data_IF_335674974926
#
_entry.id   IF_335674974926
#
_cell.length_a   1.000
_cell.length_b   1.000
_cell.length_c   1.000
_cell.angle_alpha   90.00
_cell.angle_beta   90.00
_cell.angle_gamma   90.00
#
_symmetry.space_group_name_H-M   'P 1'
#
loop_
_entity.id
_entity.type
_entity.pdbx_description
1 polymer ?
#
# COMPACT_ATOMS: atom_id res chain seq x y z
N UNK A 1 -56.42 -59.42 5.67
CA UNK A 1 -57.70 -59.28 7.08
C UNK A 1 -56.63 -58.71 8.84
N UNK A 2 -57.15 -58.12 9.18
CA UNK A 2 -57.28 -57.52 10.52
C UNK A 2 -55.97 -56.32 10.83
N UNK A 3 -56.36 -55.21 11.46
CA UNK A 3 -55.97 -53.93 11.29
C UNK A 3 -55.11 -53.95 13.04
N UNK A 4 -54.05 -52.98 12.89
CA UNK A 4 -53.97 -52.16 14.10
C UNK A 4 -52.64 -51.00 13.73
N UNK A 5 -52.91 -49.58 13.52
CA UNK A 5 -53.42 -48.43 13.94
C UNK A 5 -52.62 -47.83 15.11
N UNK A 6 -52.36 -47.01 14.69
CA UNK A 6 -52.05 -45.77 15.69
C UNK A 6 -50.70 -45.16 15.11
N UNK A 7 -50.33 -43.51 14.95
CA UNK A 7 -51.27 -42.54 14.60
C UNK A 7 -50.59 -41.35 14.11
N UNK A 8 -51.53 -41.21 13.35
CA UNK A 8 -51.58 -39.45 12.95
C UNK A 8 -50.08 -38.58 13.02
N UNK A 9 -49.66 -37.79 11.54
CA UNK A 9 -50.06 -36.73 11.42
C UNK A 9 -49.98 -35.42 12.65
N UNK A 10 -49.47 -33.87 12.17
CA UNK A 10 -49.55 -33.46 11.01
C UNK A 10 -48.61 -31.59 11.33
N UNK A 11 -47.91 -31.21 9.91
CA UNK A 11 -47.59 -29.96 10.27
C UNK A 11 -47.22 -29.02 11.31
N UNK A 12 -46.66 -28.05 11.41
CA UNK A 12 -46.70 -26.89 11.57
C UNK A 12 -45.32 -25.83 11.13
N UNK A 13 -45.47 -25.21 10.22
CA UNK A 13 -44.83 -23.88 9.81
C UNK A 13 -43.40 -23.49 10.68
N UNK A 14 -42.53 -22.45 9.75
CA UNK A 14 -42.16 -21.39 9.51
C UNK A 14 -41.28 -20.99 11.02
N UNK A 15 -39.47 -20.16 10.47
CA UNK A 15 -38.90 -19.88 11.80
C UNK A 15 -37.55 -19.08 10.91
N UNK A 16 -37.64 -18.02 11.39
CA UNK A 16 -36.24 -17.91 10.79
C UNK A 16 -34.85 -17.98 11.78
N UNK A 17 -33.92 -17.47 10.91
CA UNK A 17 -32.58 -17.13 11.39
C UNK A 17 -31.80 -17.27 12.83
N UNK A 18 -30.32 -17.55 12.34
CA UNK A 18 -29.23 -17.64 13.75
C UNK A 18 -28.66 -18.42 14.10
N UNK A 19 -27.33 -18.91 13.47
CA UNK A 19 -26.53 -19.90 14.29
C UNK A 19 -26.09 -19.49 15.27
N UNK A 20 -26.15 -20.27 16.72
CA UNK A 20 -25.61 -19.78 17.72
C UNK A 20 -24.02 -19.84 17.84
N UNK A 21 -23.22 -18.81 17.83
CA UNK A 21 -21.60 -19.33 17.89
C UNK A 21 -21.57 -18.70 19.40
N UNK A 22 -21.10 -19.57 20.38
CA UNK A 22 -20.71 -19.47 21.63
C UNK A 22 -19.13 -19.91 22.31
N UNK A 23 -18.17 -18.20 22.57
CA UNK A 23 -16.86 -18.66 22.71
C UNK A 23 -16.74 -19.57 23.98
N UNK A 24 -15.31 -20.35 23.83
CA UNK A 24 -15.30 -20.73 24.88
C UNK A 24 -13.73 -20.17 26.14
N UNK A 25 -14.17 -19.77 26.87
CA UNK A 25 -13.68 -19.05 27.94
C UNK A 25 -12.27 -18.78 28.57
N UNK A 26 -11.87 -17.76 28.76
CA UNK A 26 -10.35 -17.35 29.24
C UNK A 26 -9.82 -17.65 30.35
N UNK A 27 -8.86 -18.91 30.61
CA UNK A 27 -8.31 -19.30 31.93
C UNK A 27 -7.07 -20.10 32.11
N UNK A 28 -5.96 -20.69 31.54
CA UNK A 28 -4.80 -21.02 32.65
C UNK A 28 -3.97 -21.53 31.95
N UNK A 29 -2.67 -21.21 32.01
CA UNK A 29 -1.42 -21.19 31.92
C UNK A 29 -0.62 -22.65 31.89
N UNK A 30 -0.41 -23.37 31.14
CA UNK A 30 0.98 -24.20 30.53
C UNK A 30 1.03 -25.00 29.47
N UNK A 31 2.08 -24.86 29.15
CA UNK A 31 2.82 -25.79 28.08
C UNK A 31 2.53 -25.67 26.69
N UNK A 32 3.61 -25.17 25.93
CA UNK A 32 4.06 -24.89 24.37
C UNK A 32 3.79 -26.12 24.26
N UNK A 33 2.78 -26.94 22.60
CA UNK A 33 3.47 -27.25 21.18
C UNK A 33 3.46 -26.21 20.24
N UNK A 34 4.31 -26.29 19.53
CA UNK A 34 4.64 -25.85 18.27
C UNK A 34 3.43 -26.07 17.02
N UNK A 35 3.16 -24.69 16.37
CA UNK A 35 2.36 -25.14 14.99
C UNK A 35 0.87 -24.72 15.18
N UNK A 36 0.70 -23.59 15.46
CA UNK A 36 0.15 -22.18 14.39
C UNK A 36 0.68 -20.79 14.01
N UNK A 37 0.88 -20.42 12.82
CA UNK A 37 1.90 -19.57 12.31
C UNK A 37 0.96 -18.47 12.69
N UNK A 38 1.57 -17.15 12.84
CA UNK A 38 0.56 -15.89 13.09
C UNK A 38 0.75 -15.29 11.93
N UNK A 39 -0.88 -15.23 12.09
CA UNK A 39 -1.44 -15.07 10.42
C UNK A 39 -1.42 -12.90 10.98
N UNK A 40 -0.81 -12.38 10.39
CA UNK A 40 0.03 -11.06 10.34
C UNK A 40 0.95 -10.34 11.07
N UNK A 41 2.14 -11.62 10.39
CA UNK A 41 3.86 -10.44 10.56
C UNK A 41 3.53 -9.61 9.61
N UNK A 42 2.61 -8.43 10.25
CA UNK A 42 2.85 -7.05 9.29
C UNK A 42 4.20 -6.27 9.63
N UNK A 43 5.17 -6.37 8.72
CA UNK A 43 6.25 -5.81 8.21
C UNK A 43 7.24 -5.42 9.60
N UNK A 44 8.13 -6.29 9.68
CA UNK A 44 9.97 -6.18 10.06
C UNK A 44 10.38 -4.74 9.43
N UNK A 45 9.73 -4.26 8.21
CA UNK A 45 10.07 -3.10 7.77
C UNK A 45 9.43 -1.42 8.60
N UNK A 46 8.49 -1.81 8.93
CA UNK A 46 7.77 -1.27 10.15
C UNK A 46 8.71 -0.59 11.58
N UNK A 47 9.77 -1.28 11.72
CA UNK A 47 10.84 -1.22 12.82
C UNK A 47 11.74 -0.25 11.77
N UNK A 48 11.98 0.03 10.81
CA UNK A 48 12.39 0.47 10.05
C UNK A 48 12.57 1.79 9.73
N UNK A 49 11.18 2.60 10.37
CA UNK A 49 10.69 3.86 10.67
C UNK A 49 11.35 4.77 11.69
N UNK A 50 11.74 4.31 12.16
CA UNK A 50 13.02 4.40 13.39
C UNK A 50 14.12 4.51 13.20
N UNK A 51 14.67 3.71 11.93
CA UNK A 51 16.07 3.60 11.60
C UNK A 51 16.44 4.37 10.47
N UNK A 52 15.49 5.06 9.83
CA UNK A 52 16.14 5.88 8.63
C UNK A 52 16.98 6.81 9.57
N UNK A 53 18.48 6.85 9.26
CA UNK A 53 19.21 7.86 10.45
C UNK A 53 18.87 8.81 9.93
N UNK A 54 18.84 10.07 10.90
CA UNK A 54 18.62 11.13 10.92
C UNK A 54 19.97 11.58 10.04
N UNK A 55 19.84 12.01 9.10
CA UNK A 55 20.46 12.94 8.46
C UNK A 55 20.46 14.29 9.11
N UNK A 56 20.95 14.48 10.26
CA UNK A 56 21.15 15.25 11.44
C UNK A 56 21.70 16.66 10.54
N UNK A 57 20.82 17.48 10.65
CA UNK A 57 20.61 18.75 10.80
C UNK A 57 22.10 19.32 11.19
N UNK A 58 23.13 20.00 10.56
CA UNK A 58 24.45 20.37 11.25
C UNK A 58 23.98 21.27 12.52
N UNK A 59 24.86 21.30 13.10
CA UNK A 59 24.76 21.55 14.71
C UNK A 59 24.46 22.99 15.09
N UNK A 60 23.69 23.96 13.25
CA UNK A 60 24.03 25.26 13.74
C UNK A 60 22.42 25.98 13.26
N UNK A 61 21.79 25.33 13.80
CA UNK A 61 20.22 25.56 13.69
C UNK A 61 19.97 25.97 12.43
N UNK A 62 20.45 26.19 11.00
CA UNK A 62 20.34 26.20 10.01
C UNK A 62 19.29 25.38 9.12
N UNK A 63 18.63 25.28 8.49
CA UNK A 63 18.22 24.83 7.16
C UNK A 63 19.36 24.63 6.58
N UNK A 64 19.16 22.95 5.60
CA UNK A 64 20.05 23.07 4.86
C UNK A 64 19.23 23.86 3.44
N UNK A 65 19.38 25.02 3.40
CA UNK A 65 19.49 25.76 2.04
C UNK A 65 20.06 24.47 1.03
N UNK A 66 19.33 24.16 0.37
CA UNK A 66 20.04 23.17 -1.20
C UNK A 66 21.15 24.35 -1.40
N UNK A 67 21.95 24.11 -2.24
CA UNK A 67 22.65 24.86 -3.52
C UNK A 67 21.77 25.81 -4.05
N UNK A 68 21.48 26.97 -3.60
CA UNK A 68 20.58 27.70 -5.06
C UNK A 68 20.86 27.60 -6.05
N UNK A 69 20.37 26.44 -6.98
CA UNK A 69 20.33 26.38 -8.84
C UNK A 69 19.82 27.27 -8.84
N UNK A 70 20.09 28.90 -8.70
CA UNK A 70 19.17 30.03 -9.36
C UNK A 70 19.18 29.57 -11.34
N UNK A 71 17.78 28.96 -11.33
CA UNK A 71 17.53 28.96 -12.79
C UNK A 71 16.48 30.14 -12.56
N UNK A 72 15.97 30.70 -13.81
CA UNK A 72 15.67 31.79 -13.62
C UNK A 72 13.71 31.22 -13.79
N UNK A 73 12.98 31.28 -13.28
CA UNK A 73 11.45 30.90 -13.13
C UNK A 73 10.79 29.16 -13.59
N UNK A 74 10.68 28.63 -12.72
CA UNK A 74 10.09 27.66 -12.48
C UNK A 74 9.67 27.06 -10.65
N UNK A 75 9.34 27.47 -9.94
CA UNK A 75 8.83 26.97 -8.27
C UNK A 75 8.31 25.17 -8.78
N UNK A 76 9.00 24.53 -8.92
CA UNK A 76 8.67 23.27 -9.16
C UNK A 76 7.89 22.99 -7.90
N UNK A 77 6.88 22.55 -8.38
CA UNK A 77 5.96 22.03 -7.25
C UNK A 77 6.14 20.70 -6.79
N UNK A 78 6.64 20.90 -5.58
CA UNK A 78 7.05 18.80 -5.56
C UNK A 78 5.57 18.50 -4.34
N UNK A 79 5.46 17.10 -5.02
CA UNK A 79 4.57 16.31 -4.77
C UNK A 79 4.97 15.91 -3.24
N UNK A 80 3.67 16.50 -2.36
CA UNK A 80 4.38 15.56 -0.47
C UNK A 80 3.29 14.56 -0.43
N UNK A 81 3.81 13.79 -0.05
CA UNK A 81 3.11 12.11 0.57
C UNK A 81 3.50 12.56 2.32
N UNK A 82 2.45 12.28 2.74
CA UNK A 82 2.18 12.26 4.47
C UNK A 82 1.96 10.59 4.93
N UNK A 83 3.22 10.11 5.38
CA UNK A 83 2.86 9.22 6.19
C UNK A 83 2.62 9.05 7.73
N UNK A 84 1.88 8.24 8.32
CA UNK A 84 0.99 8.33 9.46
C UNK A 84 1.30 7.02 10.09
N UNK A 85 2.07 7.04 10.58
CA UNK A 85 2.67 5.91 12.15
C UNK A 85 1.59 5.79 13.44
N UNK A 86 0.88 4.71 13.80
CA UNK A 86 -0.23 4.56 15.02
C UNK A 86 -0.18 3.27 15.08
N UNK A 87 0.52 2.97 15.78
CA UNK A 87 0.53 1.14 16.28
C UNK A 87 -0.43 0.58 16.11
N UNK A 88 -1.11 -0.46 15.22
CA UNK A 88 -2.23 -1.19 15.72
C UNK A 88 -3.40 -0.15 15.15
N UNK A 89 -3.32 1.07 14.93
CA UNK A 89 -4.29 1.73 14.29
C UNK A 89 -4.45 2.14 12.82
N UNK A 90 -3.39 2.87 12.72
CA UNK A 90 -2.98 3.09 11.20
C UNK A 90 -1.64 3.08 11.35
N UNK A 91 -1.10 2.60 10.12
CA UNK A 91 -0.02 2.58 9.30
C UNK A 91 -0.25 2.95 7.94
N UNK A 92 0.69 3.81 7.65
CA UNK A 92 1.06 4.51 6.10
C UNK A 92 2.91 4.52 6.27
N UNK A 93 3.20 3.71 4.83
CA UNK A 93 4.24 3.46 4.80
C UNK A 93 4.25 3.63 3.08
N UNK A 94 5.64 3.52 2.44
CA UNK A 94 6.23 3.87 1.26
C UNK A 94 6.64 1.93 0.45
N UNK A 95 5.70 1.17 -0.22
CA UNK A 95 6.62 0.05 -0.31
C UNK A 95 8.05 0.24 -1.49
N UNK A 96 7.78 1.54 -2.05
CA UNK A 96 9.29 1.68 -2.93
C UNK A 96 9.23 3.56 -3.25
N UNK A 97 10.06 4.28 -3.26
CA UNK A 97 9.84 5.61 -4.27
C UNK A 97 11.44 6.12 -3.20
N UNK A 98 12.23 7.55 -4.12
CA UNK A 98 13.15 7.72 -4.00
C UNK A 98 12.63 9.28 -3.98
N UNK A 99 12.37 9.54 -2.60
CA UNK A 99 11.86 11.23 -2.55
C UNK A 99 13.46 12.29 -2.52
N UNK A 100 13.08 13.45 -2.93
CA UNK A 100 14.07 14.50 -2.92
C UNK A 100 14.60 14.90 -1.55
N UNK A 101 13.43 14.93 -0.23
CA UNK A 101 13.34 15.55 0.91
C UNK A 101 12.44 14.89 1.62
N UNK A 102 13.03 14.70 2.83
CA UNK A 102 11.57 13.88 4.26
C UNK A 102 11.66 15.29 5.03
N UNK A 103 10.63 15.69 5.81
CA UNK A 103 10.89 15.90 6.67
C UNK A 103 10.11 15.15 8.30
N UNK A 104 10.15 15.11 9.19
CA UNK A 104 9.66 14.64 10.02
C UNK A 104 9.12 15.49 11.02
N UNK A 105 7.47 15.67 11.23
CA UNK A 105 6.85 16.59 11.71
C UNK A 105 6.91 16.16 13.17
N UNK A 106 6.43 15.01 13.32
CA UNK A 106 6.34 14.89 15.03
C UNK A 106 6.86 13.02 14.96
N UNK A 107 6.23 12.41 15.97
CA UNK A 107 7.06 11.35 15.97
C UNK A 107 6.23 10.17 15.73
N UNK A 108 4.93 10.45 14.96
CA UNK A 108 3.97 9.64 14.58
C UNK A 108 3.76 9.94 12.89
N UNK A 109 4.15 11.10 12.24
CA UNK A 109 4.30 11.89 10.96
C UNK A 109 5.39 12.27 10.82
N UNK A 110 5.87 11.80 9.47
CA UNK A 110 6.53 12.15 8.42
C UNK A 110 6.15 12.46 6.95
N UNK A 111 6.60 13.79 6.58
CA UNK A 111 6.41 13.87 5.31
C UNK A 111 7.50 13.70 4.30
N UNK A 112 7.04 12.78 2.81
CA UNK A 112 8.28 12.78 1.43
C UNK A 112 8.01 14.02 0.86
N UNK A 113 9.06 14.35 0.09
CA UNK A 113 8.53 15.00 -1.13
C UNK A 113 9.44 14.56 -2.26
N UNK A 114 8.42 14.51 -3.74
CA UNK A 114 8.54 14.39 -4.58
C UNK A 114 9.13 15.31 -5.69
N UNK A 115 10.26 14.84 -6.40
CA UNK A 115 10.05 16.03 -7.89
C UNK A 115 9.43 15.13 -9.12
N UNK A 116 8.32 16.24 -10.05
CA UNK A 116 7.74 15.36 -10.52
C UNK A 116 8.18 14.17 -11.32
N UNK A 117 7.21 13.10 -12.44
CA UNK A 117 7.94 12.44 -13.06
C UNK A 117 8.39 11.49 -12.19
N UNK A 118 8.20 11.45 -10.84
CA UNK A 118 8.53 10.43 -9.63
C UNK A 118 7.92 9.63 -9.53
N UNK A 119 7.67 8.08 -9.63
CA UNK A 119 7.12 6.92 -9.09
C UNK A 119 6.53 7.21 -7.92
N UNK A 120 6.52 6.22 -6.77
CA UNK A 120 6.22 5.87 -5.52
C UNK A 120 5.15 4.84 -5.12
N UNK A 121 5.08 4.19 -4.27
CA UNK A 121 4.05 3.04 -3.98
C UNK A 121 3.65 3.42 -2.33
N UNK A 122 2.69 3.91 -2.16
CA UNK A 122 1.93 4.01 -0.97
C UNK A 122 1.35 3.09 -0.75
N UNK A 123 1.24 2.53 0.95
CA UNK A 123 1.06 1.42 0.98
C UNK A 123 -0.06 2.55 2.34
N UNK A 124 -1.48 2.14 2.70
CA UNK A 124 -1.96 2.41 3.70
C UNK A 124 -2.54 1.54 4.48
N UNK A 125 -2.48 1.28 5.56
CA UNK A 125 -3.24 0.26 6.63
C UNK A 125 -4.23 0.73 7.44
N UNK A 126 -5.43 0.17 7.87
CA UNK A 126 -5.65 0.95 9.15
C UNK A 126 -7.06 -0.50 9.66
N UNK A 127 -7.04 -0.98 11.31
CA UNK A 127 -7.05 -1.45 12.25
C UNK A 127 -8.21 -0.80 13.14
N UNK A 128 -8.93 -1.10 13.32
CA UNK A 128 -9.80 -1.23 14.75
C UNK A 128 -9.98 -2.22 15.85
N UNK A 129 -10.70 -1.85 17.14
CA UNK A 129 -10.88 -2.93 17.83
C UNK A 129 -11.65 -4.43 17.37
N UNK A 130 -12.14 -4.38 16.54
CA UNK A 130 -12.86 -5.48 15.10
C UNK A 130 -11.97 -5.66 14.35
N UNK A 131 -10.47 -5.68 13.97
CA UNK A 131 -9.91 -6.08 12.83
C UNK A 131 -9.64 -5.46 11.96
N UNK A 132 -9.35 -5.69 10.79
CA UNK A 132 -8.58 -4.26 9.89
C UNK A 132 -9.84 -3.34 8.92
N UNK A 133 -9.57 -2.78 8.82
CA UNK A 133 -10.67 -1.59 8.53
C UNK A 133 -10.24 -1.05 6.82
N UNK A 134 -8.63 -0.97 6.45
CA UNK A 134 -8.59 -0.58 5.91
C UNK A 134 -6.97 -0.91 4.71
N UNK A 135 -7.06 -1.90 3.98
CA UNK A 135 -5.38 -2.07 3.05
C UNK A 135 -5.58 -1.52 1.91
N UNK A 136 -5.00 -0.73 1.46
CA UNK A 136 -4.93 0.04 0.16
C UNK A 136 -3.39 0.25 -0.36
N UNK A 137 -3.32 0.00 -1.42
CA UNK A 137 -1.75 0.35 -2.24
C UNK A 137 -1.84 1.27 -3.15
N UNK A 138 -1.66 2.74 -3.49
CA UNK A 138 -1.60 3.60 -4.88
C UNK A 138 -0.14 3.38 -5.09
N UNK A 139 0.08 3.10 -6.55
CA UNK A 139 1.03 3.25 -7.16
C UNK A 139 0.85 5.09 -7.34
N UNK A 140 1.70 5.79 -7.79
CA UNK A 140 1.21 7.23 -8.43
C UNK A 140 2.51 8.16 -8.74
N UNK A 141 2.67 8.38 -10.23
CA UNK A 141 3.15 9.80 -10.27
C UNK A 141 3.29 10.92 -9.82
N UNK A 142 4.11 11.50 -9.25
CA UNK A 142 4.34 12.56 -8.98
C UNK A 142 4.22 13.89 -10.36
N UNK A 143 3.29 14.64 -10.08
CA UNK A 143 3.24 15.33 -11.44
C UNK A 143 3.68 16.93 -11.37
N UNK A 144 3.91 17.46 -12.75
CA UNK A 144 4.29 19.09 -12.47
C UNK A 144 2.87 19.82 -12.27
N UNK A 145 2.97 21.57 -11.68
CA UNK A 145 2.06 22.18 -11.60
C UNK A 145 1.65 22.63 -13.41
N UNK A 146 0.22 22.71 -13.35
CA UNK A 146 -0.32 22.66 -14.49
C UNK A 146 -0.74 21.16 -14.87
N UNK A 147 -0.17 19.88 -14.66
CA UNK A 147 -0.89 18.77 -14.76
C UNK A 147 -1.98 18.05 -14.41
N UNK A 148 -3.34 17.41 -14.88
CA UNK A 148 -4.30 16.77 -14.29
C UNK A 148 -3.93 15.79 -13.51
N UNK A 149 -4.60 16.47 -11.91
CA UNK A 149 -4.50 15.75 -10.58
C UNK A 149 -5.71 14.64 -10.33
N UNK A 150 -5.24 13.44 -10.00
CA UNK A 150 -6.42 12.39 -9.12
C UNK A 150 -5.95 12.50 -7.50
N UNK A 151 -7.19 12.80 -7.02
CA UNK A 151 -6.67 13.58 -5.36
C UNK A 151 -6.38 12.11 -4.96
N UNK A 152 -5.53 11.76 -4.39
CA UNK A 152 -5.41 10.44 -3.40
C UNK A 152 -5.05 10.84 -2.15
N UNK A 153 -5.57 10.20 -1.04
CA UNK A 153 -5.54 10.63 0.38
C UNK A 153 -4.40 10.43 0.62
N UNK A 154 -3.99 11.31 1.38
CA UNK A 154 -2.21 11.81 1.97
C UNK A 154 -1.21 12.29 1.03
N UNK A 155 -1.85 12.37 -0.37
CA UNK A 155 -1.10 12.91 -1.36
C UNK A 155 -1.31 14.01 -1.86
N UNK A 156 -0.51 15.07 -1.75
CA UNK A 156 -0.65 16.64 -2.27
C UNK A 156 0.37 17.47 -3.10
N UNK A 157 -0.52 17.82 -4.54
CA UNK A 157 -1.90 18.20 -4.66
C UNK A 157 -3.15 16.62 -4.85
N UNK A 158 -2.16 16.02 -4.77
CA UNK A 158 -2.69 14.39 -5.68
C UNK A 158 -1.27 13.56 -6.54
N UNK A 159 -2.08 13.14 -7.56
CA UNK A 159 -0.87 12.94 -8.64
C UNK A 159 -1.32 12.05 -9.45
N UNK A 160 -0.73 11.27 -10.50
CA UNK A 160 -1.31 10.58 -11.97
C UNK A 160 -1.20 9.07 -11.45
N UNK A 161 -2.76 8.80 -10.78
CA UNK A 161 -2.71 7.66 -10.63
C UNK A 161 -3.19 6.01 -11.62
N UNK A 162 -1.46 5.82 -11.10
CA UNK A 162 -1.28 4.34 -12.27
C UNK A 162 -1.83 3.19 -11.75
N UNK A 163 -1.93 3.01 -10.69
CA UNK A 163 -2.08 1.93 -9.52
C UNK A 163 -3.19 2.19 -8.22
N UNK A 164 -4.45 1.37 -8.44
CA UNK A 164 -5.21 1.13 -7.16
C UNK A 164 -5.42 -0.12 -6.59
N UNK A 165 -5.11 -0.93 -5.66
CA UNK A 165 -5.68 -1.90 -4.96
C UNK A 165 -6.52 -1.86 -3.24
N UNK A 166 -6.96 -2.62 -3.12
CA UNK A 166 -7.95 -2.23 -2.27
C UNK A 166 -8.62 -3.41 -1.56
N UNK A 167 -8.06 -3.78 -0.13
CA UNK A 167 -8.43 -5.20 0.32
C UNK A 167 -7.01 -5.62 0.35
N UNK A 168 -6.13 -6.76 1.27
CA UNK A 168 -5.17 -7.28 1.77
C UNK A 168 -5.31 -8.35 0.37
N UNK A 169 -6.13 -9.29 -0.19
CA UNK A 169 -5.69 -10.21 -1.01
C UNK A 169 -5.60 -9.34 -2.36
N UNK A 170 -5.73 -8.54 -2.91
CA UNK A 170 -5.19 -7.34 -4.15
C UNK A 170 -3.70 -7.01 -3.46
N UNK A 171 -3.81 -5.81 -2.07
CA UNK A 171 -2.50 -5.70 -1.86
C UNK A 171 -1.58 -6.72 -2.18
N UNK A 172 -1.45 -7.64 -1.04
CA UNK A 172 -0.45 -8.68 -1.59
C UNK A 172 -0.64 -9.65 -2.79
N UNK A 173 -1.20 -9.65 -3.73
CA UNK A 173 -0.93 -9.82 -5.38
C UNK A 173 -0.31 -8.67 -5.56
N UNK A 174 -0.31 -7.41 -5.75
CA UNK A 174 0.43 -6.32 -5.99
C UNK A 174 2.05 -6.49 -5.74
N UNK A 175 2.02 -6.35 -4.31
CA UNK A 175 3.28 -6.88 -3.69
C UNK A 175 4.24 -7.68 -4.10
N UNK A 176 3.75 -9.36 -4.27
CA UNK A 176 4.16 -9.66 -5.76
C UNK A 176 4.58 -9.83 -6.59
N UNK A 177 4.04 -8.95 -7.31
CA UNK A 177 4.07 -7.94 -8.57
C UNK A 177 5.15 -7.57 -8.92
N UNK A 178 5.41 -6.65 -7.60
CA UNK A 178 6.59 -5.61 -7.15
C UNK A 178 7.95 -6.96 -6.99
N UNK A 179 7.80 -7.45 -5.81
CA UNK A 179 8.83 -8.45 -5.64
C UNK A 179 9.20 -8.92 -6.75
N UNK A 180 8.75 -9.05 -7.91
CA UNK A 180 8.96 -10.10 -9.13
C UNK A 180 9.65 -8.93 -9.80
N UNK A 181 9.40 -7.78 -9.70
CA UNK A 181 10.02 -7.09 -10.77
C UNK A 181 11.47 -6.38 -9.99
N UNK A 182 11.34 -6.56 -8.85
CA UNK A 182 13.06 -6.26 -7.92
C UNK A 182 13.76 -7.80 -8.18
N UNK A 183 13.21 -9.09 -8.48
CA UNK A 183 14.25 -9.96 -8.43
C UNK A 183 14.65 -10.28 -10.06
N UNK A 184 13.83 -9.13 -10.99
CA UNK A 184 14.66 -8.99 -12.29
C UNK A 184 15.84 -8.01 -12.20
N UNK A 185 16.05 -7.44 -11.45
CA UNK A 185 16.96 -6.30 -10.92
C UNK A 185 16.27 -4.91 -11.66
N UNK A 186 15.33 -4.73 -11.55
CA UNK A 186 14.32 -3.50 -11.96
C UNK A 186 13.84 -3.07 -11.12
N UNK A 187 14.05 -1.48 -10.98
CA UNK A 187 13.77 -0.63 -9.72
C UNK A 187 12.36 -0.47 -9.94
N UNK A 188 11.12 -0.91 -9.01
CA UNK A 188 10.02 0.09 -9.57
C UNK A 188 9.66 1.42 -9.72
N UNK A 189 10.72 2.44 -8.56
CA UNK A 189 10.82 3.40 -9.68
C UNK A 189 10.72 4.03 -10.95
N UNK A 190 11.40 2.85 -11.67
CA UNK A 190 11.81 2.81 -12.83
C UNK A 190 11.23 2.28 -13.73
N UNK A 191 9.97 1.59 -13.24
CA UNK A 191 9.26 0.68 -14.14
C UNK A 191 8.02 1.81 -15.14
N UNK A 192 8.19 1.49 -16.45
CA UNK A 192 7.06 2.44 -16.98
C UNK A 192 5.58 2.46 -16.51
N UNK A 193 5.22 3.67 -16.62
CA UNK A 193 3.82 4.22 -15.96
C UNK A 193 2.77 3.27 -16.24
N UNK A 194 2.66 3.17 -17.77
CA UNK A 194 2.25 2.79 -18.92
C UNK A 194 1.85 0.95 -18.21
N UNK A 195 3.15 0.30 -17.60
CA UNK A 195 2.92 -1.03 -17.02
C UNK A 195 2.08 -1.18 -15.74
N UNK A 196 2.07 -0.24 -14.89
CA UNK A 196 1.38 0.62 -13.73
C UNK A 196 -0.04 -0.20 -13.87
N UNK A 197 -0.47 0.97 -15.06
CA UNK A 197 -2.04 0.63 -15.57
C UNK A 197 -2.37 -0.43 -15.91
N UNK A 198 -1.32 -0.93 -16.70
CA UNK A 198 -1.34 -2.44 -17.01
C UNK A 198 -1.88 -3.76 -15.92
N UNK A 199 -1.57 -3.45 -15.61
CA UNK A 199 -1.30 -4.15 -13.60
C UNK A 199 -2.40 -3.95 -13.44
N UNK A 200 -3.27 -2.57 -13.08
CA UNK A 200 -4.27 -2.51 -12.67
C UNK A 200 -5.64 -2.42 -13.29
N UNK A 201 -5.58 -2.80 -14.44
CA UNK A 201 -6.64 -3.35 -15.41
C UNK A 201 -7.06 -4.69 -15.69
N UNK A 202 -5.74 -5.41 -15.72
CA UNK A 202 -5.82 -6.70 -15.68
C UNK A 202 -6.08 -7.38 -14.21
N UNK A 203 -5.51 -7.10 -13.13
CA UNK A 203 -6.02 -7.20 -12.09
C UNK A 203 -8.04 -6.76 -11.80
N UNK A 204 -8.11 -5.85 -12.30
CA UNK A 204 -9.71 -5.19 -12.20
C UNK A 204 -10.36 -6.59 -13.12
N UNK A 205 -10.11 -6.80 -14.28
CA UNK A 205 -10.76 -8.00 -15.11
C UNK A 205 -10.57 -9.08 -14.55
N UNK A 206 -9.70 -9.21 -13.49
CA UNK A 206 -9.53 -10.55 -12.80
C UNK A 206 -8.30 -11.41 -13.69
N UNK A 207 -7.70 -10.94 -14.35
CA UNK A 207 -6.87 -11.60 -15.33
C UNK A 207 -5.10 -11.71 -14.75
N UNK A 208 -4.34 -12.43 -15.30
CA UNK A 208 -3.40 -12.43 -14.53
C UNK A 208 -2.30 -11.67 -15.49
N UNK A 209 -1.66 -10.13 -14.68
CA UNK A 209 -0.60 -9.31 -15.42
C UNK A 209 0.55 -9.91 -16.44
N UNK A 210 1.01 -9.19 -17.34
CA UNK A 210 2.17 -9.69 -18.19
C UNK A 210 3.18 -9.08 -17.62
N UNK A 211 4.42 -10.17 -17.32
CA UNK A 211 5.73 -10.11 -16.37
C UNK A 211 6.23 -8.46 -17.27
N UNK A 212 6.75 -8.04 -16.28
CA UNK A 212 7.94 -6.66 -16.78
C UNK A 212 9.14 -7.48 -17.13
N UNK A 213 9.57 -7.48 -18.47
CA UNK A 213 10.77 -7.84 -18.81
C UNK A 213 11.92 -6.41 -18.70
N UNK A 214 13.11 -7.43 -18.38
CA UNK A 214 14.22 -6.51 -18.81
C UNK A 214 14.07 -5.93 -19.94
N UNK A 215 14.31 -6.43 -21.24
CA UNK A 215 13.96 -6.11 -22.72
C UNK A 215 12.59 -5.20 -23.09
N UNK A 216 11.76 -5.32 -22.01
CA UNK A 216 10.45 -4.44 -22.02
C UNK A 216 10.88 -3.01 -21.46
N UNK A 217 11.76 -2.93 -20.46
CA UNK A 217 12.00 -2.19 -19.43
C UNK A 217 13.41 -1.11 -20.56
N UNK A 218 14.14 -2.08 -21.01
CA UNK A 218 15.13 -1.30 -22.13
C UNK A 218 14.52 -0.61 -23.08
N UNK A 219 13.50 -1.07 -23.88
CA UNK A 219 12.61 -0.44 -24.61
C UNK A 219 12.01 0.75 -24.33
N UNK A 220 11.36 0.69 -23.12
CA UNK A 220 10.81 1.74 -23.17
C UNK A 220 11.96 3.00 -22.02
N UNK A 221 13.10 2.93 -21.65
CA UNK A 221 14.28 3.67 -21.33
C UNK A 221 14.88 4.34 -22.76
N UNK A 222 14.37 3.55 -23.92
CA UNK A 222 14.94 4.41 -25.16
C UNK A 222 14.11 5.07 -25.48
N UNK A 223 12.45 4.68 -26.01
CA UNK A 223 11.30 5.66 -25.57
C UNK A 223 11.82 6.81 -24.98
N UNK A 224 11.87 6.98 -23.65
CA UNK A 224 11.72 8.15 -22.56
C UNK A 224 12.89 8.69 -22.99
N UNK A 225 14.18 8.23 -23.35
CA UNK A 225 15.22 8.80 -23.97
C UNK A 225 15.03 9.77 -25.23
N UNK A 226 13.94 9.80 -25.72
CA UNK A 226 13.56 10.02 -27.39
C UNK A 226 12.36 11.47 -26.89
N UNK A 227 11.93 11.66 -25.44
CA UNK A 227 10.90 12.35 -25.42
C UNK A 227 11.16 13.33 -24.41
N UNK A 228 12.19 13.32 -23.90
CA UNK A 228 12.95 14.25 -23.18
C UNK A 228 13.50 15.26 -24.52
#
# INVERSE_FOLDING_TARGET
MLHGLSGTTTSGRSGTRSSDHREPNCAKKAQRPELHGALNLANTESFGFLLTPTRLANDKGQPFLAPSCELPGDSSQLTQVTLVWQKGWREDWLKFGKPVASLIVDRRQRKEFYSAGQVFGLVCWAANDFGTVRSSLHIVRAVCAGEAVIPVPQVDPGGDLLLSAFGWPKVARVFRLIDAIEASGIDPCDVAPDHWRHIHNRLAARETPRSYSPARHRAWLQRKALTR
#
